data_IF_800337921324
#
_entry.id   IF_800337921324
#
_cell.length_a   1.000
_cell.length_b   1.000
_cell.length_c   1.000
_cell.angle_alpha   90.00
_cell.angle_beta   90.00
_cell.angle_gamma   90.00
#
_symmetry.space_group_name_H-M   'P 1'
#
loop_
_entity.id
_entity.type
_entity.pdbx_description
1 polymer ?
#
# COMPACT_ATOMS: atom_id res chain seq x y z
N UNK A 1 -32.53 -4.51 72.68
CA UNK A 1 -33.17 -3.42 73.70
C UNK A 1 -34.30 -4.35 74.52
N UNK A 2 -34.87 -5.15 73.84
CA UNK A 2 -35.51 -6.14 74.48
C UNK A 2 -35.03 -7.09 75.34
N UNK A 3 -34.45 -7.94 74.94
CA UNK A 3 -33.37 -8.71 75.63
C UNK A 3 -32.80 -8.20 76.81
N UNK A 4 -32.61 -6.84 76.63
CA UNK A 4 -31.69 -6.76 78.39
C UNK A 4 -32.51 -6.43 79.31
N UNK A 5 -33.92 -6.32 78.77
CA UNK A 5 -34.91 -6.19 80.20
C UNK A 5 -35.41 -7.61 80.64
N UNK A 6 -35.27 -8.48 79.91
CA UNK A 6 -35.81 -10.01 79.75
C UNK A 6 -34.52 -10.49 81.03
N UNK A 7 -33.69 -10.35 80.24
CA UNK A 7 -32.30 -10.59 80.84
C UNK A 7 -31.86 -10.31 82.61
N UNK A 8 -32.03 -9.58 82.81
CA UNK A 8 -32.05 -8.56 83.97
C UNK A 8 -32.91 -9.11 85.15
N UNK A 9 -34.37 -9.24 84.57
CA UNK A 9 -35.98 -9.29 85.23
C UNK A 9 -36.10 -10.82 85.09
N UNK A 10 -35.56 -11.88 84.12
CA UNK A 10 -35.95 -13.56 84.07
C UNK A 10 -35.21 -13.93 83.46
N UNK A 11 -33.78 -13.97 83.77
CA UNK A 11 -32.72 -14.92 83.19
C UNK A 11 -32.72 -16.05 83.04
N UNK A 12 -33.42 -16.98 83.49
CA UNK A 12 -34.11 -18.55 83.51
C UNK A 12 -35.05 -18.33 81.92
N UNK A 13 -36.00 -17.68 81.69
CA UNK A 13 -36.76 -17.63 80.50
C UNK A 13 -36.10 -16.88 79.16
N UNK A 14 -34.44 -16.29 79.36
CA UNK A 14 -34.23 -15.87 78.41
C UNK A 14 -33.16 -16.68 78.21
N UNK A 15 -32.83 -17.30 78.85
CA UNK A 15 -31.92 -18.83 78.52
C UNK A 15 -32.20 -19.56 78.07
N UNK A 16 -33.58 -20.19 78.07
CA UNK A 16 -34.93 -20.96 77.43
C UNK A 16 -35.17 -20.71 76.35
N UNK A 17 -35.24 -19.07 75.96
CA UNK A 17 -35.09 -18.91 74.67
C UNK A 17 -34.12 -18.85 73.70
N UNK A 18 -32.93 -18.89 74.40
CA UNK A 18 -31.54 -18.75 73.59
C UNK A 18 -31.58 -20.09 73.15
N UNK A 19 -31.93 -21.11 74.32
CA UNK A 19 -31.24 -22.76 73.75
C UNK A 19 -32.31 -23.15 72.95
N UNK A 20 -33.51 -22.37 72.63
CA UNK A 20 -34.35 -22.76 71.01
C UNK A 20 -34.21 -22.50 70.55
N UNK A 21 -33.60 -21.29 69.93
CA UNK A 21 -33.05 -20.24 68.86
C UNK A 21 -33.47 -19.58 68.47
N UNK A 22 -34.42 -19.05 69.38
CA UNK A 22 -35.75 -17.98 69.51
C UNK A 22 -34.82 -16.63 69.50
N UNK A 23 -35.12 -15.91 68.60
CA UNK A 23 -34.28 -14.56 68.36
C UNK A 23 -35.20 -13.45 68.65
N UNK A 24 -35.07 -12.34 69.23
CA UNK A 24 -35.84 -11.26 69.63
C UNK A 24 -36.48 -11.19 68.31
N UNK A 25 -36.74 -10.77 67.25
CA UNK A 25 -37.40 -10.65 65.92
C UNK A 25 -38.73 -11.86 66.35
N UNK A 26 -38.09 -13.03 66.61
CA UNK A 26 -39.79 -14.17 66.43
C UNK A 26 -40.77 -13.56 67.76
N UNK A 27 -39.85 -13.21 68.87
CA UNK A 27 -40.86 -13.21 70.21
C UNK A 27 -41.36 -11.62 70.57
N UNK A 28 -40.70 -10.60 69.62
CA UNK A 28 -41.08 -9.04 70.11
C UNK A 28 -41.35 -8.21 68.67
N UNK A 29 -41.04 -8.72 67.58
CA UNK A 29 -41.49 -7.99 66.06
C UNK A 29 -43.17 -8.43 66.15
N UNK A 30 -43.74 -9.66 66.51
CA UNK A 30 -45.28 -9.70 66.18
C UNK A 30 -45.95 -8.80 67.23
N UNK A 31 -45.46 -8.44 68.17
CA UNK A 31 -46.10 -7.78 69.10
C UNK A 31 -45.94 -6.58 68.96
N UNK A 32 -45.23 -6.13 68.47
CA UNK A 32 -44.70 -4.45 67.89
C UNK A 32 -45.64 -4.03 66.70
N UNK A 33 -45.45 -5.42 65.35
CA UNK A 33 -46.19 -5.45 64.09
C UNK A 33 -47.63 -5.49 64.03
N UNK A 34 -47.95 -6.41 65.08
CA UNK A 34 -49.42 -6.34 65.06
C UNK A 34 -49.67 -5.20 66.69
N UNK A 35 -48.88 -4.34 66.86
CA UNK A 35 -49.22 -3.59 67.88
C UNK A 35 -50.41 -3.99 69.10
N UNK A 36 -49.90 -5.14 69.35
CA UNK A 36 -50.54 -6.11 70.49
C UNK A 36 -52.34 -6.58 69.93
N UNK A 37 -52.48 -5.93 68.52
CA UNK A 37 -53.97 -6.26 68.42
C UNK A 37 -54.40 -7.95 68.17
N UNK A 38 -53.19 -8.76 67.75
CA UNK A 38 -53.06 -9.89 67.45
C UNK A 38 -53.48 -10.87 69.00
N UNK A 39 -53.17 -10.34 70.52
CA UNK A 39 -52.92 -10.75 71.69
C UNK A 39 -53.90 -10.34 72.21
N UNK A 40 -54.17 -9.45 72.14
CA UNK A 40 -54.80 -8.50 73.01
C UNK A 40 -56.48 -8.09 72.72
N UNK A 41 -57.84 -8.54 72.83
CA UNK A 41 -58.93 -8.48 72.46
C UNK A 41 -59.55 -7.05 72.65
N UNK A 42 -60.07 -5.91 71.39
CA UNK A 42 -61.20 -5.14 71.75
C UNK A 42 -60.91 -3.95 73.08
N UNK A 43 -61.88 -4.23 73.91
CA UNK A 43 -61.74 -3.11 75.17
C UNK A 43 -60.65 -3.19 75.89
N UNK A 44 -59.75 -4.19 76.33
CA UNK A 44 -58.50 -4.15 76.31
C UNK A 44 -57.55 -3.90 75.61
N UNK A 45 -57.62 -3.68 74.78
CA UNK A 45 -56.52 -3.46 73.82
C UNK A 45 -56.94 -1.93 74.09
N UNK A 46 -57.26 -1.45 74.05
CA UNK A 46 -57.52 0.19 74.54
C UNK A 46 -57.16 0.85 75.59
N UNK A 47 -57.36 0.02 76.71
CA UNK A 47 -56.45 0.57 77.60
C UNK A 47 -55.73 0.48 77.83
N UNK A 48 -54.99 -1.20 77.03
CA UNK A 48 -53.52 -1.20 77.31
C UNK A 48 -52.99 0.03 76.28
N UNK A 49 -53.06 0.50 75.32
CA UNK A 49 -52.67 1.65 74.44
C UNK A 49 -53.03 2.77 74.70
N UNK A 50 -54.23 3.12 75.92
CA UNK A 50 -54.19 4.40 76.55
C UNK A 50 -53.17 4.49 78.22
N UNK A 51 -52.62 3.79 78.15
CA UNK A 51 -51.47 3.29 79.26
C UNK A 51 -50.30 3.58 78.45
N UNK A 52 -50.18 3.15 77.54
CA UNK A 52 -48.74 3.63 76.33
C UNK A 52 -48.54 4.95 75.87
N UNK A 53 -49.94 5.48 75.68
CA UNK A 53 -49.32 6.79 74.88
C UNK A 53 -49.31 7.69 76.07
N UNK A 54 -50.05 7.43 77.16
CA UNK A 54 -49.97 8.42 78.28
C UNK A 54 -48.22 8.35 79.18
N UNK A 55 -47.78 7.11 79.04
CA UNK A 55 -46.38 7.26 78.98
C UNK A 55 -44.80 7.11 78.35
N UNK A 56 -43.79 7.76 78.68
CA UNK A 56 -42.56 7.54 77.07
C UNK A 56 -42.81 6.07 76.68
N UNK A 57 -42.28 6.53 75.42
CA UNK A 57 -41.95 5.39 74.09
C UNK A 57 -41.36 4.19 75.24
N UNK A 58 -40.30 4.29 75.89
CA UNK A 58 -39.84 2.99 76.32
C UNK A 58 -40.52 2.36 77.25
N UNK A 59 -42.56 2.49 78.03
CA UNK A 59 -43.10 1.80 77.86
C UNK A 59 -43.23 0.61 77.10
N UNK A 60 -43.94 1.23 76.10
CA UNK A 60 -44.41 0.26 74.74
C UNK A 60 -43.14 -1.08 74.53
N UNK A 61 -41.95 -0.64 74.88
CA UNK A 61 -40.77 -1.65 74.96
C UNK A 61 -40.66 -2.84 75.97
N UNK A 62 -41.01 -2.01 77.39
CA UNK A 62 -41.01 -2.40 78.67
C UNK A 62 -42.45 -3.51 78.29
N UNK A 63 -43.41 -3.42 78.20
CA UNK A 63 -44.48 -3.88 77.49
C UNK A 63 -44.41 -5.08 76.70
N UNK A 64 -43.48 -5.37 76.12
CA UNK A 64 -43.18 -6.55 75.38
C UNK A 64 -42.30 -7.04 75.75
N UNK A 65 -41.61 -6.48 76.25
CA UNK A 65 -40.50 -8.11 77.65
C UNK A 65 -41.28 -8.41 78.71
N UNK A 66 -42.61 -7.49 79.10
CA UNK A 66 -43.33 -8.39 80.55
C UNK A 66 -44.78 -8.93 79.58
N UNK A 67 -44.28 -8.96 78.34
CA UNK A 67 -45.53 -10.00 78.10
C UNK A 67 -44.63 -11.42 78.12
N UNK A 68 -43.86 -11.57 77.80
CA UNK A 68 -43.17 -12.80 77.58
C UNK A 68 -42.99 -13.18 79.12
N UNK A 69 -42.38 -12.58 80.06
CA UNK A 69 -42.49 -12.56 81.41
C UNK A 69 -43.10 -12.84 81.85
N UNK A 70 -44.49 -12.44 81.57
CA UNK A 70 -45.98 -12.34 82.74
C UNK A 70 -46.45 -14.19 82.32
N UNK A 71 -46.09 -14.61 80.94
CA UNK A 71 -46.66 -16.17 80.61
C UNK A 71 -45.23 -16.85 80.45
N UNK A 72 -44.22 -16.58 81.42
CA UNK A 72 -43.10 -17.41 81.80
C UNK A 72 -43.54 -18.82 81.81
N UNK A 73 -44.55 -19.26 82.64
CA UNK A 73 -44.94 -20.73 82.55
C UNK A 73 -45.24 -21.18 81.08
N UNK A 74 -45.55 -20.67 80.12
CA UNK A 74 -46.16 -21.30 79.31
C UNK A 74 -45.24 -21.64 78.68
N UNK A 75 -44.28 -20.64 78.22
CA UNK A 75 -42.71 -20.49 77.06
C UNK A 75 -42.02 -21.32 78.02
N UNK A 76 -41.79 -21.31 79.07
CA UNK A 76 -40.74 -22.24 79.71
C UNK A 76 -41.29 -24.09 79.32
N UNK A 77 -42.48 -24.30 79.06
CA UNK A 77 -43.11 -25.66 78.77
C UNK A 77 -42.95 -25.83 77.20
N UNK A 78 -42.70 -24.85 76.29
CA UNK A 78 -42.88 -24.88 74.89
C UNK A 78 -41.38 -25.14 74.53
N UNK A 79 -40.84 -26.16 73.45
CA UNK A 79 -39.54 -26.86 73.50
C UNK A 79 -39.40 -26.68 71.77
N UNK A 80 -41.02 -26.42 70.71
CA UNK A 80 -40.58 -26.65 69.63
C UNK A 80 -40.80 -24.89 68.96
N UNK A 81 -39.71 -24.18 68.23
CA UNK A 81 -39.84 -23.03 67.71
C UNK A 81 -41.15 -22.19 67.13
N UNK A 82 -41.61 -23.30 66.34
CA UNK A 82 -43.14 -23.53 66.10
C UNK A 82 -44.58 -23.16 66.97
N UNK A 83 -43.88 -23.54 68.08
CA UNK A 83 -45.31 -23.40 69.43
C UNK A 83 -45.25 -22.08 69.72
N UNK A 84 -43.74 -21.18 69.92
CA UNK A 84 -43.38 -20.27 70.06
C UNK A 84 -44.11 -18.99 69.10
N UNK A 85 -43.90 -19.13 67.91
CA UNK A 85 -44.35 -18.75 66.74
C UNK A 85 -45.71 -18.61 66.62
N UNK A 86 -46.46 -19.63 67.00
CA UNK A 86 -47.94 -19.74 67.58
C UNK A 86 -48.45 -18.82 68.67
N UNK A 87 -47.50 -19.11 70.21
CA UNK A 87 -48.10 -18.40 70.87
C UNK A 87 -47.98 -16.59 70.49
N UNK A 88 -46.99 -16.52 69.92
CA UNK A 88 -46.79 -14.73 69.46
C UNK A 88 -47.79 -13.79 68.78
N UNK A 89 -48.31 -14.80 67.87
CA UNK A 89 -49.41 -14.42 67.06
C UNK A 89 -51.32 -14.53 67.68
N UNK A 90 -51.17 -15.42 68.38
CA UNK A 90 -52.74 -15.81 68.51
C UNK A 90 -53.16 -15.34 70.37
N UNK A 91 -54.64 -15.42 70.20
CA UNK A 91 -54.84 -14.20 71.67
C UNK A 91 -54.61 -15.50 72.66
N UNK A 92 -54.52 -14.67 74.00
CA UNK A 92 -54.13 -15.67 74.71
C UNK A 92 -54.70 -14.87 76.06
N UNK A 93 -55.72 -15.90 77.17
CA UNK A 93 -56.32 -15.26 77.69
C UNK A 93 -55.61 -14.44 78.93
N UNK A 94 -55.55 -13.45 79.08
CA UNK A 94 -54.65 -13.00 80.50
C UNK A 94 -55.31 -11.79 80.83
N UNK A 95 -55.16 -11.13 82.37
CA UNK A 95 -55.59 -10.35 82.84
C UNK A 95 -55.29 -9.03 82.68
N UNK A 96 -55.44 -8.11 81.82
CA UNK A 96 -54.89 -7.21 81.00
C UNK A 96 -54.56 -6.06 82.31
N UNK A 97 -55.51 -5.80 83.75
CA UNK A 97 -55.09 -5.07 84.56
C UNK A 97 -53.57 -5.37 85.43
N UNK A 98 -53.71 -6.46 85.49
CA UNK A 98 -52.31 -7.51 86.20
C UNK A 98 -51.34 -7.14 85.54
N UNK A 99 -51.74 -7.74 84.17
CA UNK A 99 -50.53 -7.39 83.17
C UNK A 99 -49.82 -5.68 83.44
N UNK A 100 -50.99 -4.74 83.08
CA UNK A 100 -50.21 -3.31 83.30
C UNK A 100 -49.93 -3.01 84.48
N UNK A 101 -50.14 -3.90 85.48
CA UNK A 101 -49.31 -3.09 87.06
C UNK A 101 -48.16 -4.04 87.14
N UNK A 102 -47.74 -5.18 86.31
CA UNK A 102 -46.80 -5.83 86.13
C UNK A 102 -45.70 -4.61 85.26
N UNK A 103 -46.37 -4.23 84.18
CA UNK A 103 -45.35 -3.21 83.54
C UNK A 103 -44.99 -2.38 84.37
N UNK A 104 -45.68 -2.01 84.55
CA UNK A 104 -45.35 -0.59 86.15
C UNK A 104 -44.21 -1.10 86.85
N UNK A 105 -44.73 -2.11 87.27
CA UNK A 105 -43.54 -2.95 88.62
C UNK A 105 -42.11 -2.90 87.44
N UNK A 106 -42.00 -3.26 86.79
CA UNK A 106 -40.38 -3.50 85.70
C UNK A 106 -40.15 -2.36 85.24
N UNK A 107 -40.95 -1.63 84.47
CA UNK A 107 -40.42 -0.04 84.61
C UNK A 107 -39.83 0.99 86.24
N UNK A 108 -40.20 0.38 86.94
CA UNK A 108 -39.79 1.00 88.63
C UNK A 108 -38.48 -0.30 88.69
N UNK A 109 -38.38 -1.31 88.92
CA UNK A 109 -37.08 -1.95 89.12
C UNK A 109 -36.25 -2.22 87.82
N UNK A 110 -36.43 -1.67 86.48
CA UNK A 110 -34.88 -2.02 85.84
C UNK A 110 -34.13 -0.87 86.37
N UNK A 111 -32.90 -1.27 86.19
CA UNK A 111 -31.71 -0.68 86.19
C UNK A 111 -31.34 0.44 85.33
N UNK A 112 -30.92 1.50 85.71
CA UNK A 112 -30.69 2.68 84.42
C UNK A 112 -29.99 2.33 83.23
N UNK A 113 -28.94 1.52 83.66
CA UNK A 113 -28.21 1.30 82.47
C UNK A 113 -28.88 0.19 81.38
N UNK A 114 -29.79 -0.66 81.70
CA UNK A 114 -30.25 -1.23 80.90
C UNK A 114 -32.13 -0.37 79.97
N UNK A 115 -32.19 0.22 80.95
CA UNK A 115 -33.30 1.45 81.29
C UNK A 115 -33.46 1.88 79.72
N UNK A 116 -34.89 0.89 78.53
CA UNK A 116 -35.08 1.82 77.02
C UNK A 116 -35.13 3.16 76.87
N UNK A 117 -35.34 3.77 77.97
CA UNK A 117 -34.91 5.96 78.08
C UNK A 117 -33.65 5.89 77.37
N UNK A 118 -32.52 5.08 77.55
CA UNK A 118 -31.46 5.34 77.15
C UNK A 118 -30.90 5.65 75.45
N UNK A 119 -32.23 4.54 74.89
CA UNK A 119 -31.77 4.21 73.16
C UNK A 119 -33.06 5.22 72.56
N UNK A 120 -33.96 5.66 73.18
CA UNK A 120 -35.24 5.96 72.72
C UNK A 120 -35.01 7.30 73.69
N UNK A 121 -35.60 8.38 72.81
CA UNK A 121 -36.08 10.33 73.30
C UNK A 121 -37.79 9.71 73.50
N UNK A 122 -38.34 10.92 74.44
CA UNK A 122 -39.08 11.40 74.35
C UNK A 122 -39.89 11.98 73.40
N UNK A 123 -41.51 12.03 73.44
CA UNK A 123 -42.30 12.52 72.22
C UNK A 123 -41.94 14.01 72.33
N UNK A 124 -41.57 13.92 71.34
CA UNK A 124 -41.77 15.55 70.76
C UNK A 124 -42.76 15.60 70.03
N UNK A 125 -43.18 17.33 70.10
CA UNK A 125 -44.38 17.87 69.28
C UNK A 125 -43.76 17.86 67.76
N UNK A 126 -43.97 17.84 66.64
CA UNK A 126 -43.39 18.32 65.29
C UNK A 126 -43.94 19.88 65.17
N UNK A 127 -42.85 20.35 64.55
CA UNK A 127 -42.85 21.77 64.24
C UNK A 127 -44.19 21.98 63.30
N UNK A 128 -45.27 22.58 64.02
CA UNK A 128 -46.50 23.16 62.86
C UNK A 128 -45.82 23.98 61.24
N UNK A 129 -46.52 22.68 60.52
CA UNK A 129 -46.33 22.91 58.90
C UNK A 129 -44.94 22.24 57.89
N UNK A 130 -44.60 21.52 59.02
CA UNK A 130 -43.15 21.24 58.12
C UNK A 130 -43.01 19.50 58.44
N UNK A 131 -42.68 18.86 57.68
CA UNK A 131 -42.34 17.35 58.15
C UNK A 131 -40.29 17.47 58.30
N UNK A 132 -39.68 17.10 59.10
CA UNK A 132 -38.44 17.13 59.11
C UNK A 132 -37.91 16.00 57.65
N UNK A 133 -36.87 16.56 57.63
CA UNK A 133 -36.38 15.62 56.42
C UNK A 133 -35.74 14.34 56.85
N UNK A 134 -36.17 13.17 56.20
CA UNK A 134 -35.47 12.08 57.37
C UNK A 134 -34.23 11.87 56.41
N UNK A 135 -32.88 11.42 56.89
CA UNK A 135 -32.08 11.28 56.71
C UNK A 135 -31.08 9.69 57.44
N UNK A 136 -32.06 9.29 58.17
CA UNK A 136 -31.62 7.67 58.84
C UNK A 136 -31.54 6.75 57.73
N UNK A 137 -31.69 6.93 56.05
CA UNK A 137 -31.77 5.76 55.33
C UNK A 137 -30.32 4.71 55.30
N UNK A 138 -30.10 3.91 55.60
CA UNK A 138 -29.18 2.39 55.83
C UNK A 138 -28.17 2.82 54.38
N UNK A 139 -27.22 3.19 54.82
CA UNK A 139 -26.08 3.88 53.91
C UNK A 139 -25.90 2.75 52.35
N UNK A 140 -25.66 1.54 53.49
CA UNK A 140 -24.80 0.50 52.72
C UNK A 140 -25.44 0.09 51.39
N UNK A 141 -27.43 0.50 51.67
CA UNK A 141 -28.03 0.06 50.08
C UNK A 141 -27.95 1.09 49.25
N UNK A 142 -28.21 2.37 49.70
CA UNK A 142 -27.73 3.28 48.67
C UNK A 142 -26.48 3.25 48.13
N UNK A 143 -25.50 2.97 48.31
CA UNK A 143 -24.15 3.41 48.39
C UNK A 143 -24.04 1.92 46.99
N UNK A 144 -24.42 0.74 47.57
CA UNK A 144 -24.32 -0.41 46.37
C UNK A 144 -25.11 0.21 45.27
N UNK A 145 -25.85 0.70 45.19
CA UNK A 145 -26.56 1.14 43.92
C UNK A 145 -26.38 2.41 43.49
N UNK A 146 -25.83 3.64 43.82
CA UNK A 146 -24.60 4.54 43.31
C UNK A 146 -23.76 3.67 42.44
N UNK A 147 -22.89 3.09 42.93
CA UNK A 147 -21.42 2.24 42.83
C UNK A 147 -22.23 1.86 41.32
N UNK A 148 -23.29 0.84 41.53
CA UNK A 148 -23.83 0.13 39.92
C UNK A 148 -24.04 1.27 39.20
N UNK A 149 -24.93 2.17 39.17
CA UNK A 149 -25.02 2.88 38.48
C UNK A 149 -24.07 3.97 37.86
N UNK A 150 -22.53 3.65 38.40
CA UNK A 150 -21.38 4.49 37.98
C UNK A 150 -20.53 3.52 37.48
N UNK A 151 -20.74 2.65 37.76
CA UNK A 151 -20.48 1.48 36.94
C UNK A 151 -21.12 1.00 35.51
N UNK A 152 -22.43 1.30 35.41
CA UNK A 152 -22.89 1.42 34.07
C UNK A 152 -23.10 2.90 33.23
N UNK A 153 -22.85 3.97 33.87
CA UNK A 153 -22.27 4.90 33.09
C UNK A 153 -20.94 4.96 32.29
N UNK A 154 -20.48 4.47 33.07
CA UNK A 154 -18.99 4.14 32.27
C UNK A 154 -18.84 3.52 31.10
N UNK A 155 -19.16 2.46 31.68
CA UNK A 155 -19.77 0.86 30.62
C UNK A 155 -20.52 1.81 29.21
N UNK A 156 -21.45 2.75 29.50
CA UNK A 156 -22.14 3.27 28.34
C UNK A 156 -21.42 3.78 27.56
N UNK A 157 -19.93 4.80 28.16
CA UNK A 157 -19.38 5.70 27.55
C UNK A 157 -18.64 5.00 27.17
N UNK A 158 -17.86 3.96 27.48
CA UNK A 158 -16.91 2.83 26.46
C UNK A 158 -17.83 2.48 24.89
N UNK A 159 -19.00 2.07 25.28
CA UNK A 159 -20.09 1.35 24.23
C UNK A 159 -19.91 2.99 23.32
N UNK A 160 -20.68 3.69 23.33
CA UNK A 160 -20.26 5.28 22.79
C UNK A 160 -19.28 5.69 21.97
N UNK A 161 -17.93 5.46 22.14
CA UNK A 161 -16.67 5.35 21.87
C UNK A 161 -16.07 4.83 20.66
N UNK A 162 -16.99 2.90 21.11
CA UNK A 162 -16.26 2.65 20.33
C UNK A 162 -17.08 2.39 18.94
N UNK A 163 -18.88 2.61 19.37
CA UNK A 163 -19.71 3.04 17.99
C UNK A 163 -19.03 4.13 17.10
N UNK A 164 -18.01 5.23 18.00
CA UNK A 164 -17.98 6.42 17.08
C UNK A 164 -16.60 5.88 16.50
N UNK A 165 -16.36 5.18 16.89
CA UNK A 165 -14.51 4.98 16.26
C UNK A 165 -15.34 3.17 14.61
N UNK A 166 -16.01 2.66 15.34
CA UNK A 166 -16.71 1.93 14.17
C UNK A 166 -17.23 2.62 12.95
N UNK A 167 -18.01 3.80 13.09
CA UNK A 167 -18.69 4.87 12.35
C UNK A 167 -18.14 5.45 11.43
N UNK A 168 -16.87 6.34 12.14
CA UNK A 168 -15.45 6.50 11.55
C UNK A 168 -15.20 5.48 10.76
N UNK A 169 -14.50 4.41 11.15
CA UNK A 169 -13.94 3.26 10.28
C UNK A 169 -15.20 2.84 8.95
N UNK A 170 -16.04 3.00 9.21
CA UNK A 170 -17.06 2.63 7.88
C UNK A 170 -17.42 3.74 7.05
N UNK A 171 -16.92 5.05 7.65
CA UNK A 171 -17.05 6.16 6.34
C UNK A 171 -15.74 6.11 6.05
N UNK A 172 -14.65 5.73 6.21
CA UNK A 172 -13.21 5.88 5.37
C UNK A 172 -13.37 4.56 5.06
N UNK A 173 -13.75 3.30 4.73
CA UNK A 173 -14.12 2.66 4.05
C UNK A 173 -14.97 3.34 2.93
N UNK A 174 -16.64 3.85 2.99
CA UNK A 174 -17.49 3.56 2.20
C UNK A 174 -16.63 4.36 1.16
N UNK A 175 -15.63 5.50 1.17
CA UNK A 175 -14.86 7.05 0.85
C UNK A 175 -13.83 6.09 -0.17
N UNK A 176 -13.17 5.03 0.61
CA UNK A 176 -11.72 4.48 -0.34
C UNK A 176 -12.44 3.62 -1.37
N UNK A 177 -13.60 2.99 -1.12
CA UNK A 177 -14.32 2.22 -2.18
C UNK A 177 -14.65 2.75 -3.21
N UNK A 178 -15.63 4.27 -3.02
CA UNK A 178 -15.81 5.30 -4.00
C UNK A 178 -14.93 5.89 -4.66
N UNK A 179 -13.57 6.08 -4.20
CA UNK A 179 -12.03 6.60 -4.67
C UNK A 179 -11.96 5.01 -5.66
N UNK A 180 -11.74 3.55 -5.48
CA UNK A 180 -11.51 3.04 -6.10
C UNK A 180 -12.32 2.88 -7.89
N UNK A 181 -13.65 3.34 -6.90
CA UNK A 181 -14.45 2.73 -8.27
C UNK A 181 -14.57 3.82 -9.19
N UNK A 182 -14.15 5.70 -8.55
CA UNK A 182 -13.76 6.60 -9.92
C UNK A 182 -12.37 6.06 -10.47
N UNK A 183 -11.40 5.72 -9.42
CA UNK A 183 -10.21 4.98 -10.50
C UNK A 183 -10.29 4.47 -11.66
N UNK A 184 -11.15 2.89 -11.33
CA UNK A 184 -11.51 1.93 -12.02
C UNK A 184 -12.24 2.47 -13.29
N UNK A 185 -13.04 3.34 -13.27
CA UNK A 185 -13.66 3.94 -14.28
C UNK A 185 -13.02 4.81 -15.28
N UNK A 186 -11.85 5.62 -14.42
CA UNK A 186 -11.04 6.34 -15.29
C UNK A 186 -9.91 5.37 -16.01
N UNK A 187 -9.40 4.29 -15.77
CA UNK A 187 -8.40 3.32 -16.06
C UNK A 187 -9.04 3.00 -17.17
N UNK A 188 -10.25 2.81 -17.04
CA UNK A 188 -11.23 1.91 -18.52
C UNK A 188 -11.36 2.71 -19.51
N UNK A 189 -11.35 4.49 -19.45
CA UNK A 189 -11.56 5.64 -20.19
C UNK A 189 -9.74 5.22 -20.79
N UNK A 190 -8.95 5.42 -19.89
CA UNK A 190 -7.81 5.53 -20.26
C UNK A 190 -7.34 4.48 -21.40
N UNK A 191 -7.59 2.98 -21.17
CA UNK A 191 -7.55 1.90 -22.53
C UNK A 191 -8.58 1.82 -23.22
N UNK A 192 -9.82 2.59 -23.26
CA UNK A 192 -10.62 2.82 -24.52
C UNK A 192 -9.71 3.94 -25.23
N UNK A 193 -9.53 4.79 -24.53
CA UNK A 193 -8.43 5.66 -25.49
C UNK A 193 -7.21 5.50 -25.97
N UNK A 194 -6.32 4.30 -25.24
CA UNK A 194 -5.50 3.66 -25.96
C UNK A 194 -5.86 2.61 -26.80
N UNK A 195 -6.86 1.81 -26.74
CA UNK A 195 -7.58 0.93 -27.97
C UNK A 195 -8.05 2.26 -29.10
N UNK A 196 -8.48 2.62 -28.99
CA UNK A 196 -8.71 4.08 -29.90
C UNK A 196 -7.28 4.80 -30.63
N UNK A 197 -6.51 5.12 -30.48
CA UNK A 197 -4.91 5.34 -30.68
C UNK A 197 -4.55 4.07 -31.17
N UNK A 198 -4.08 2.99 -30.81
CA UNK A 198 -3.50 1.82 -31.47
C UNK A 198 -4.22 1.62 -32.71
N UNK A 199 -5.43 1.65 -32.93
CA UNK A 199 -6.18 1.39 -33.98
C UNK A 199 -6.31 2.80 -35.13
N UNK A 200 -6.15 3.82 -34.94
CA UNK A 200 -5.67 4.79 -35.06
C UNK A 200 -4.53 4.91 -36.14
N UNK A 201 -3.27 4.45 -35.51
CA UNK A 201 -2.23 4.35 -35.61
C UNK A 201 -1.72 3.06 -36.63
N UNK A 202 -2.54 2.01 -36.52
CA UNK A 202 -2.87 0.34 -37.42
C UNK A 202 -3.33 0.95 -38.86
N UNK A 203 -4.26 2.08 -38.69
CA UNK A 203 -5.05 2.32 -40.10
C UNK A 203 -4.02 3.09 -40.71
N UNK A 204 -3.16 4.11 -39.96
CA UNK A 204 -2.23 4.91 -41.00
C UNK A 204 -1.02 4.07 -41.39
N UNK A 205 -0.73 2.75 -40.42
CA UNK A 205 0.42 1.94 -40.73
C UNK A 205 0.08 1.40 -42.38
N UNK A 206 -1.54 0.88 -42.12
CA UNK A 206 -2.03 0.05 -43.23
C UNK A 206 -2.20 1.04 -44.98
N UNK A 207 -2.41 2.30 -44.66
CA UNK A 207 -2.36 2.98 -45.93
C UNK A 207 -1.13 3.59 -46.04
N UNK A 208 0.31 3.80 -44.99
CA UNK A 208 1.71 3.63 -45.54
C UNK A 208 2.01 2.93 -46.40
N UNK A 209 1.62 1.31 -45.62
CA UNK A 209 1.56 -0.35 -46.40
C UNK A 209 1.42 0.21 -47.72
N UNK A 210 0.26 0.26 -48.08
CA UNK A 210 -0.66 0.39 -49.75
C UNK A 210 0.64 1.30 -50.26
N UNK A 211 0.58 2.54 -49.96
CA UNK A 211 1.42 3.46 -50.70
C UNK A 211 2.79 2.76 -51.12
N UNK A 212 3.35 2.20 -50.13
CA UNK A 212 4.72 1.55 -50.30
C UNK A 212 4.71 1.00 -51.59
N UNK A 213 4.04 0.01 -50.76
CA UNK A 213 3.78 -1.39 -51.95
C UNK A 213 2.83 -0.70 -53.46
N UNK A 214 2.26 0.28 -53.58
CA UNK A 214 2.04 0.79 -54.49
C UNK A 214 3.36 1.60 -55.26
N UNK A 215 4.24 2.19 -54.59
CA UNK A 215 5.39 2.62 -55.09
C UNK A 215 6.42 1.68 -55.75
N UNK A 216 6.54 0.45 -54.65
CA UNK A 216 7.08 -0.74 -55.16
C UNK A 216 6.87 -1.32 -56.87
N UNK A 217 5.48 -1.65 -57.02
CA UNK A 217 4.64 -1.86 -58.12
C UNK A 217 5.48 -1.14 -59.50
N UNK A 218 5.02 0.08 -59.18
CA UNK A 218 5.80 1.37 -60.11
C UNK A 218 7.33 1.35 -60.65
N UNK A 219 7.99 0.89 -58.94
CA UNK A 219 9.65 0.81 -59.25
C UNK A 219 10.15 -0.33 -60.40
N UNK A 220 8.74 -1.47 -60.01
CA UNK A 220 9.22 -2.70 -60.35
C UNK A 220 9.08 -2.55 -62.22
N UNK A 221 8.05 -2.00 -62.75
CA UNK A 221 7.21 -1.35 -63.90
C UNK A 221 8.86 -0.51 -64.50
N UNK A 222 9.25 0.26 -63.94
CA UNK A 222 10.04 1.46 -64.55
C UNK A 222 11.00 0.79 -64.62
N UNK A 223 11.44 -0.27 -64.14
CA UNK A 223 13.11 -1.08 -63.99
C UNK A 223 12.45 -2.33 -65.32
N UNK A 224 11.85 -2.71 -65.34
CA UNK A 224 11.18 -3.54 -66.48
C UNK A 224 11.14 -2.84 -68.00
N UNK A 225 10.47 -1.22 -67.79
CA UNK A 225 10.99 -0.20 -68.90
C UNK A 225 11.61 0.02 -69.39
N UNK A 226 12.66 0.40 -68.30
CA UNK A 226 14.42 0.89 -68.73
C UNK A 226 14.78 -0.45 -68.93
N UNK A 227 15.40 -1.92 -68.92
CA UNK A 227 15.98 -2.79 -69.40
C UNK A 227 15.13 -2.95 -70.75
N UNK A 228 13.94 -3.37 -71.32
CA UNK A 228 13.43 -3.01 -72.52
C UNK A 228 13.97 -2.03 -73.29
N UNK A 229 14.19 -0.74 -72.68
CA UNK A 229 14.66 0.14 -73.89
C UNK A 229 16.23 0.17 -73.78
N UNK A 230 16.96 -0.54 -72.65
CA UNK A 230 18.00 -0.64 -72.95
C UNK A 230 18.77 -1.99 -73.86
N UNK A 231 17.69 -3.31 -73.82
CA UNK A 231 17.73 -4.28 -74.79
C UNK A 231 17.77 -3.76 -76.45
N UNK A 232 16.55 -2.98 -76.02
CA UNK A 232 16.25 -2.34 -78.10
C UNK A 232 17.38 -1.48 -78.47
N UNK A 233 17.83 -0.69 -77.43
CA UNK A 233 19.08 0.05 -77.95
C UNK A 233 20.33 -0.74 -77.97
N UNK A 234 20.74 -1.65 -77.28
CA UNK A 234 21.71 -3.11 -77.70
C UNK A 234 21.28 -3.29 -79.01
N UNK A 235 19.97 -3.70 -79.09
CA UNK A 235 19.62 -4.53 -80.45
C UNK A 235 19.90 -3.61 -81.68
N UNK A 236 19.39 -2.70 -81.59
CA UNK A 236 20.04 -1.51 -82.58
C UNK A 236 21.09 -1.47 -82.99
N UNK A 237 22.05 -1.19 -81.56
CA UNK A 237 23.77 -1.53 -82.10
C UNK A 237 24.30 -2.70 -83.00
N UNK A 238 23.52 -3.80 -82.59
CA UNK A 238 23.97 -5.04 -83.23
C UNK A 238 23.54 -4.84 -84.47
N UNK A 239 22.46 -5.09 -84.84
CA UNK A 239 22.07 -4.43 -85.92
C UNK A 239 22.84 -3.74 -86.87
N UNK A 240 22.81 -2.49 -86.53
CA UNK A 240 24.33 -1.35 -87.21
C UNK A 240 25.71 -2.03 -87.50
N UNK A 241 26.08 -2.81 -86.74
CA UNK A 241 27.10 -3.96 -86.39
C UNK A 241 26.88 -4.84 -87.61
N UNK A 242 26.12 -5.44 -87.79
CA UNK A 242 25.78 -7.07 -88.31
C UNK A 242 26.00 -5.85 -89.92
N UNK A 243 25.05 -5.31 -89.88
CA UNK A 243 25.30 -4.80 -91.27
C UNK A 243 26.13 -3.92 -91.92
N UNK A 244 27.02 -3.41 -90.56
CA UNK A 244 27.99 -2.66 -91.16
C UNK A 244 29.71 -3.65 -91.65
N UNK A 245 28.98 -4.94 -90.92
CA UNK A 245 30.33 -5.92 -91.47
C UNK A 245 29.93 -6.58 -92.78
N UNK A 246 28.04 -6.37 -93.13
CA UNK A 246 27.72 -7.65 -93.91
C UNK A 246 28.13 -6.08 -95.41
N UNK A 247 28.28 -4.77 -94.63
CA UNK A 247 28.72 -4.25 -96.13
C UNK A 247 30.22 -4.14 -96.25
N UNK A 248 30.74 -4.18 -95.29
CA UNK A 248 31.94 -4.77 -95.72
C UNK A 248 32.68 -6.10 -96.44
N UNK A 249 31.73 -7.20 -96.13
CA UNK A 249 31.85 -8.34 -96.57
C UNK A 249 31.53 -8.31 -98.51
N UNK A 250 30.44 -7.24 -98.84
CA UNK A 250 30.21 -7.22 -100.19
C UNK A 250 30.76 -6.31 -100.71
N UNK A 251 31.36 -5.21 -99.81
CA UNK A 251 32.71 -4.66 -100.49
C UNK A 251 34.09 -5.80 -100.97
N UNK A 252 34.16 -6.27 -100.12
CA UNK A 252 35.55 -7.33 -100.55
C UNK A 252 34.85 -8.88 -101.50
N UNK A 253 33.74 -8.81 -101.53
CA UNK A 253 33.47 -9.43 -102.25
C UNK A 253 33.21 -8.88 -103.44
N UNK A 254 33.00 -7.68 -103.86
CA UNK A 254 32.92 -6.77 -105.34
C UNK A 254 34.30 -6.50 -105.57
N UNK A 255 35.55 -6.34 -105.00
CA UNK A 255 36.39 -6.09 -105.28
C UNK A 255 37.26 -7.92 -105.23
N UNK A 256 36.98 -9.05 -104.82
CA UNK A 256 37.20 -10.20 -105.52
C UNK A 256 36.77 -10.66 -106.50
N UNK A 257 35.66 -9.98 -107.03
CA UNK A 257 34.87 -10.27 -108.46
C UNK A 257 35.78 -9.45 -109.31
N UNK A 258 35.72 -8.35 -108.98
CA UNK A 258 36.62 -7.02 -109.84
C UNK A 258 38.34 -7.68 -110.20
N UNK A 259 38.51 -8.79 -109.18
CA UNK A 259 40.05 -8.75 -109.16
C UNK A 259 40.29 -10.39 -110.35
N UNK A 260 38.70 -10.88 -109.92
CA UNK A 260 39.00 -12.09 -110.80
C UNK A 260 38.32 -11.66 -112.53
N UNK A 261 37.87 -10.91 -112.41
CA UNK A 261 37.44 -10.32 -113.55
C UNK A 261 38.86 -9.74 -114.98
N UNK A 262 39.35 -8.84 -113.92
CA UNK A 262 41.00 -8.03 -114.27
C UNK A 262 41.68 -9.44 -114.20
N UNK A 263 41.86 -10.30 -113.47
CA UNK A 263 42.80 -11.82 -114.18
C UNK A 263 42.29 -12.59 -115.48
N UNK A 264 40.52 -12.64 -115.36
CA UNK A 264 40.26 -12.97 -116.47
C UNK A 264 40.70 -12.27 -118.11
N UNK A 265 40.96 -11.53 -117.47
CA UNK A 265 41.17 -10.21 -118.51
C UNK A 265 42.59 -10.31 -119.05
N UNK A 266 43.12 -10.56 -117.98
CA UNK A 266 44.49 -10.24 -118.41
C UNK A 266 45.07 -11.84 -118.79
N UNK A 267 44.85 -12.62 -118.25
CA UNK A 267 44.57 -14.40 -119.08
C UNK A 267 44.25 -14.30 -120.33
N UNK A 268 43.21 -13.81 -120.93
CA UNK A 268 42.71 -13.90 -121.91
C UNK A 268 43.98 -13.07 -123.09
N UNK A 269 44.36 -11.73 -122.49
CA UNK A 269 45.64 -11.28 -123.07
C UNK A 269 46.56 -11.67 -123.46
N UNK A 270 46.97 -12.67 -122.64
CA UNK A 270 48.48 -13.19 -122.27
C UNK A 270 48.22 -14.74 -122.81
N UNK A 271 47.01 -15.31 -123.21
CA UNK A 271 46.28 -16.28 -124.29
C UNK A 271 46.29 -15.71 -125.68
N UNK A 272 46.09 -14.97 -125.48
CA UNK A 272 46.33 -14.04 -126.92
C UNK A 272 47.51 -13.87 -127.79
N UNK A 273 48.29 -12.88 -126.50
CA UNK A 273 49.91 -12.92 -126.97
C UNK A 273 50.33 -14.65 -127.43
N UNK A 274 49.78 -15.59 -126.37
CA UNK A 274 50.51 -16.79 -126.67
C UNK A 274 50.23 -17.55 -127.78
N UNK A 275 48.94 -17.13 -128.69
CA UNK A 275 48.59 -17.58 -129.88
C UNK A 275 48.86 -16.94 -130.39
N UNK A 276 49.19 -15.41 -130.67
CA UNK A 276 50.05 -14.73 -131.56
C UNK A 276 51.97 -15.53 -131.64
N UNK A 277 52.20 -15.42 -130.75
CA UNK A 277 53.60 -16.38 -130.55
C UNK A 277 53.55 -18.00 -131.17
N UNK A 278 52.58 -18.55 -130.52
CA UNK A 278 52.11 -19.42 -131.70
C UNK A 278 52.01 -19.79 -133.04
N UNK A 279 51.20 -18.84 -133.55
CA UNK A 279 50.83 -18.81 -135.38
C UNK A 279 52.31 -17.66 -135.32
N UNK A 280 53.16 -17.26 -135.48
CA UNK A 280 54.35 -16.67 -135.46
C UNK A 280 54.99 -18.09 -135.37
N UNK A 281 55.48 -18.53 -134.78
CA UNK A 281 56.01 -20.03 -134.67
C UNK A 281 55.64 -20.90 -136.05
N UNK A 282 54.45 -21.15 -136.03
CA UNK A 282 53.55 -21.61 -137.18
C UNK A 282 54.06 -20.90 -138.24
N UNK A 283 53.88 -19.66 -138.15
CA UNK A 283 54.90 -18.57 -139.57
C UNK A 283 55.93 -19.61 -140.00
N UNK A 284 56.95 -19.08 -138.79
CA UNK A 284 58.29 -19.76 -138.67
C UNK A 284 58.50 -20.98 -138.74
N UNK A 285 57.41 -22.06 -139.07
CA UNK A 285 57.76 -23.69 -139.17
C UNK A 285 57.54 -23.77 -140.29
N UNK A 286 56.22 -22.69 -141.36
CA UNK A 286 56.18 -22.98 -142.59
C UNK A 286 56.79 -22.63 -143.46
N UNK A 287 57.59 -21.40 -143.02
CA UNK A 287 59.12 -20.62 -143.44
C UNK A 287 59.84 -22.14 -143.24
N UNK A 288 60.09 -22.56 -142.36
CA UNK A 288 60.87 -23.42 -142.33
C UNK A 288 60.98 -24.65 -143.16
N UNK A 289 59.69 -25.32 -143.19
CA UNK A 289 59.18 -26.15 -143.99
C UNK A 289 59.28 -25.54 -145.75
N UNK A 290 59.48 -24.71 -145.69
CA UNK A 290 59.63 -23.74 -147.39
C UNK A 290 60.65 -23.61 -147.54
N UNK A 291 61.82 -23.51 -146.65
CA UNK A 291 63.05 -23.31 -146.16
C UNK A 291 63.76 -24.27 -146.30
N UNK A 292 63.02 -25.75 -145.70
CA UNK A 292 63.80 -26.92 -145.90
C UNK A 292 63.79 -27.74 -147.14
N UNK A 293 63.07 -26.81 -148.25
CA UNK A 293 63.12 -27.50 -149.95
C UNK A 293 64.62 -26.73 -150.64
N UNK A 294 65.24 -25.81 -150.39
CA UNK A 294 66.36 -25.24 -150.59
C UNK A 294 67.50 -25.17 -149.38
N UNK A 295 68.62 -25.96 -149.61
CA UNK A 295 69.79 -25.96 -148.58
C UNK A 295 70.35 -25.59 -147.45
N UNK A 296 70.54 -26.07 -146.08
CA UNK A 296 71.33 -25.96 -145.49
C UNK A 296 72.51 -24.84 -145.10
N UNK A 297 73.50 -24.68 -144.22
CA UNK A 297 73.21 -25.48 -142.87
C UNK A 297 72.73 -24.42 -141.77
N UNK A 298 72.71 -25.54 -140.38
CA UNK A 298 73.29 -25.46 -139.45
C UNK A 298 73.83 -24.16 -138.35
N UNK A 299 73.46 -23.95 -136.95
CA UNK A 299 74.05 -24.59 -135.60
C UNK A 299 73.81 -23.65 -134.46
N UNK A 300 73.55 -24.14 -133.31
CA UNK A 300 74.20 -23.62 -132.02
C UNK A 300 73.71 -22.53 -131.12
N UNK A 301 73.10 -22.44 -129.71
CA UNK A 301 73.30 -22.94 -128.33
C UNK A 301 73.34 -22.27 -127.61
N UNK A 302 73.47 -21.55 -126.45
CA UNK A 302 73.68 -22.16 -125.50
C UNK A 302 74.01 -20.82 -124.28
N UNK A 303 73.51 -20.29 -122.89
CA UNK A 303 73.10 -21.34 -121.90
C UNK A 303 73.26 -20.13 -120.55
N UNK A 304 72.46 -20.90 -119.63
CA UNK A 304 72.51 -20.43 -118.48
C UNK A 304 72.82 -19.90 -117.51
N UNK A 305 72.61 -19.17 -116.30
CA UNK A 305 72.08 -19.90 -115.51
C UNK A 305 73.09 -19.75 -114.14
N UNK A 306 73.41 -18.62 -113.56
CA UNK A 306 74.42 -18.29 -112.38
C UNK A 306 73.94 -17.43 -111.21
N UNK A 307 72.65 -16.66 -111.22
CA UNK A 307 72.28 -15.55 -110.71
C UNK A 307 71.98 -16.34 -108.91
N UNK A 308 71.24 -16.86 -109.25
CA UNK A 308 69.99 -17.04 -108.17
C UNK A 308 70.99 -17.81 -106.72
N UNK A 309 71.93 -17.98 -106.34
CA UNK A 309 72.18 -18.57 -105.26
C UNK A 309 72.95 -17.15 -104.18
N UNK A 310 72.98 -16.31 -104.83
CA UNK A 310 73.67 -15.19 -103.74
C UNK A 310 71.69 -14.16 -102.81
N UNK A 311 70.84 -14.43 -103.51
CA UNK A 311 69.81 -13.43 -102.98
C UNK A 311 69.30 -14.32 -101.85
N UNK A 312 69.42 -15.59 -101.17
CA UNK A 312 68.77 -15.93 -99.95
C UNK A 312 69.52 -16.28 -99.04
N UNK A 313 70.56 -15.43 -99.14
CA UNK A 313 71.50 -15.51 -97.85
C UNK A 313 70.94 -14.21 -97.03
N UNK A 314 70.43 -13.25 -97.42
CA UNK A 314 70.37 -11.55 -97.14
C UNK A 314 68.77 -11.90 -96.25
N UNK A 315 67.85 -12.59 -96.74
CA UNK A 315 66.72 -12.60 -95.84
C UNK A 315 66.48 -13.11 -94.61
N UNK A 316 68.27 -13.97 -93.97
CA UNK A 316 67.96 -14.64 -92.80
C UNK A 316 68.44 -14.00 -91.57
N UNK A 317 69.05 -12.66 -92.17
CA UNK A 317 70.25 -11.72 -91.62
C UNK A 317 69.18 -10.58 -90.77
N UNK A 318 67.97 -10.36 -91.89
CA UNK A 318 66.88 -9.41 -91.68
C UNK A 318 66.32 -10.28 -90.08
N UNK A 319 65.99 -11.46 -90.02
CA UNK A 319 64.92 -11.80 -88.91
C UNK A 319 65.92 -11.80 -87.35
N UNK A 320 66.57 -11.35 -87.14
CA UNK A 320 67.38 -11.57 -85.84
C UNK A 320 66.94 -10.53 -85.16
N UNK A 321 67.07 -9.23 -85.75
CA UNK A 321 67.08 -8.24 -85.06
C UNK A 321 65.88 -6.99 -84.64
N UNK A 322 64.86 -7.87 -84.46
CA UNK A 322 63.06 -7.84 -84.11
C UNK A 322 63.16 -8.23 -82.77
N UNK A 323 63.77 -9.28 -82.27
CA UNK A 323 63.79 -9.33 -80.76
C UNK A 323 63.96 -9.26 -79.57
N UNK A 324 64.73 -7.75 -80.11
CA UNK A 324 65.91 -7.39 -78.34
C UNK A 324 64.94 -6.26 -77.61
N UNK A 325 63.87 -5.67 -78.36
CA UNK A 325 63.02 -4.40 -77.88
C UNK A 325 62.05 -4.73 -77.00
N UNK A 326 62.22 -5.79 -76.55
CA UNK A 326 61.08 -5.94 -75.32
C UNK A 326 61.28 -5.47 -73.69
N UNK A 327 61.23 -4.24 -73.17
CA UNK A 327 61.46 -4.37 -72.14
C UNK A 327 60.63 -2.73 -71.69
N UNK A 328 59.49 -3.20 -71.10
CA UNK A 328 58.17 -2.22 -70.34
C UNK A 328 57.76 -3.02 -69.51
N UNK A 329 57.78 -3.67 -68.46
CA UNK A 329 56.38 -3.91 -67.82
C UNK A 329 57.72 -4.24 -66.39
N UNK A 330 58.82 -3.90 -66.04
CA UNK A 330 59.64 -3.64 -64.91
C UNK A 330 58.98 -2.85 -64.05
N UNK A 331 58.68 -1.53 -64.66
CA UNK A 331 58.61 -0.28 -63.82
C UNK A 331 56.90 -0.07 -63.29
N UNK A 332 56.77 -1.01 -63.62
CA UNK A 332 54.71 -0.74 -63.25
C UNK A 332 54.74 -1.50 -62.39
N UNK A 333 55.64 -2.82 -61.95
CA UNK A 333 55.34 -3.50 -60.19
C UNK A 333 55.98 -2.78 -59.15
N UNK A 334 57.09 -2.00 -59.18
CA UNK A 334 57.31 -1.38 -58.22
C UNK A 334 56.57 -0.36 -57.70
N UNK A 335 55.65 0.31 -58.82
CA UNK A 335 54.84 0.95 -58.47
C UNK A 335 53.44 0.73 -57.63
N UNK A 336 53.03 -0.44 -57.83
CA UNK A 336 52.01 -1.28 -57.55
C UNK A 336 52.27 -1.94 -55.71
N UNK A 337 53.71 -2.35 -55.87
CA UNK A 337 53.85 -3.47 -54.95
C UNK A 337 54.43 -2.12 -53.29
N UNK A 338 55.12 -1.00 -53.49
CA UNK A 338 55.03 0.51 -52.29
C UNK A 338 53.52 0.83 -52.23
N UNK A 339 52.76 0.98 -53.03
CA UNK A 339 51.30 1.45 -52.81
C UNK A 339 50.22 0.46 -52.20
N UNK A 340 50.69 -1.14 -52.24
CA UNK A 340 50.01 -2.19 -51.39
C UNK A 340 50.42 -2.45 -50.11
N UNK A 341 52.09 -2.10 -49.82
CA UNK A 341 52.37 -2.21 -48.25
C UNK A 341 52.11 -0.71 -47.46
N UNK A 342 51.99 0.52 -48.49
CA UNK A 342 51.43 1.83 -47.62
C UNK A 342 50.12 1.46 -47.35
N UNK A 343 49.05 0.51 -47.53
CA UNK A 343 47.65 0.47 -47.73
C UNK A 343 47.56 -1.02 -46.88
N UNK A 344 48.42 -1.49 -46.72
CA UNK A 344 48.66 -2.61 -44.98
C UNK A 344 48.97 -2.22 -44.17
N UNK A 345 50.01 -1.39 -44.14
CA UNK A 345 50.36 -0.50 -43.21
C UNK A 345 49.30 0.60 -42.32
N UNK A 346 48.13 1.17 -43.55
CA UNK A 346 46.29 1.76 -43.26
C UNK A 346 45.85 0.79 -42.19
N UNK A 347 45.51 -0.42 -43.10
CA UNK A 347 44.39 -1.18 -42.53
C UNK A 347 45.52 -1.65 -40.95
N UNK A 348 46.62 -2.01 -40.65
CA UNK A 348 47.04 -2.41 -39.40
C UNK A 348 46.80 -1.23 -38.07
N UNK A 349 46.75 0.24 -38.32
CA UNK A 349 46.53 1.09 -38.23
C UNK A 349 45.03 1.39 -37.33
N UNK A 350 44.50 1.14 -38.91
CA UNK A 350 42.71 0.93 -38.54
C UNK A 350 41.92 -0.23 -37.86
N UNK A 351 43.01 -1.81 -37.68
CA UNK A 351 43.00 -2.80 -36.62
C UNK A 351 43.25 -2.07 -35.65
N UNK A 352 44.37 -1.84 -34.91
CA UNK A 352 44.38 -1.51 -34.07
C UNK A 352 43.71 -0.68 -33.22
N UNK A 353 43.47 0.66 -33.90
CA UNK A 353 42.45 1.73 -32.96
C UNK A 353 41.06 1.14 -33.11
N UNK A 354 40.74 0.50 -33.86
CA UNK A 354 39.18 -0.45 -33.50
C UNK A 354 39.61 -1.12 -32.49
N UNK A 355 40.55 -2.01 -32.08
CA UNK A 355 40.72 -2.77 -31.18
C UNK A 355 40.85 -2.30 -29.88
N UNK A 356 41.71 -0.69 -29.68
CA UNK A 356 41.74 0.29 -28.61
C UNK A 356 40.66 0.68 -28.53
N UNK A 357 39.52 1.07 -29.17
CA UNK A 357 38.03 1.21 -29.01
C UNK A 357 37.23 0.54 -28.72
N UNK A 358 37.11 -0.77 -28.89
CA UNK A 358 36.51 -1.86 -28.36
C UNK A 358 37.47 -2.28 -26.55
N UNK A 359 38.24 -2.26 -26.46
CA UNK A 359 38.72 -2.21 -24.65
C UNK A 359 38.85 -1.02 -24.19
N UNK A 360 38.47 -0.38 -24.68
CA UNK A 360 38.02 1.53 -23.99
C UNK A 360 36.44 1.40 -23.49
N UNK A 361 35.72 0.83 -24.51
CA UNK A 361 34.36 0.77 -24.27
C UNK A 361 34.13 -0.41 -23.17
N UNK A 362 34.76 -1.39 -23.21
CA UNK A 362 34.69 -2.75 -21.79
C UNK A 362 35.15 -2.12 -20.30
N UNK A 363 36.14 -1.42 -20.84
CA UNK A 363 36.73 -0.65 -19.46
C UNK A 363 35.67 0.08 -18.57
N UNK A 364 35.05 0.92 -19.77
CA UNK A 364 34.33 2.00 -18.79
C UNK A 364 32.70 1.66 -18.90
N UNK A 365 32.51 0.31 -19.55
CA UNK A 365 31.32 -0.72 -19.14
C UNK A 365 31.66 -1.61 -17.72
N UNK A 366 32.60 -1.80 -17.44
CA UNK A 366 33.25 -2.29 -16.01
C UNK A 366 33.61 -1.27 -15.07
N UNK A 367 33.72 -0.20 -15.24
CA UNK A 367 34.14 0.93 -14.67
C UNK A 367 32.43 1.13 -13.99
N UNK A 368 31.53 1.59 -15.31
CA UNK A 368 29.97 2.11 -14.88
C UNK A 368 29.74 0.29 -13.87
N UNK A 369 29.96 -0.77 -14.49
CA UNK A 369 29.30 -1.76 -13.72
C UNK A 369 29.99 -1.96 -11.71
N UNK A 370 31.71 -1.82 -11.92
CA UNK A 370 31.56 -1.72 -10.12
C UNK A 370 31.11 -0.71 -9.52
N UNK A 371 30.95 0.78 -10.03
CA UNK A 371 30.62 1.92 -9.51
C UNK A 371 29.28 1.29 -9.08
N UNK A 372 28.07 0.63 -9.66
CA UNK A 372 26.75 0.17 -9.28
C UNK A 372 26.97 -0.87 -8.44
N UNK A 373 27.92 -1.44 -8.68
CA UNK A 373 28.14 -2.80 -7.58
C UNK A 373 28.54 -1.92 -6.34
N UNK A 374 29.35 -1.21 -5.80
CA UNK A 374 29.83 -0.02 -4.91
C UNK A 374 28.40 0.16 -4.47
N UNK A 375 27.45 1.24 -5.64
CA UNK A 375 26.41 1.72 -4.93
C UNK A 375 25.32 0.84 -4.58
N UNK A 376 25.30 -0.21 -4.62
CA UNK A 376 24.63 -1.75 -3.94
C UNK A 376 25.37 -2.26 -3.08
N UNK A 377 25.63 -2.17 -2.54
CA UNK A 377 26.92 -2.29 -1.34
C UNK A 377 26.82 -1.07 -0.27
N UNK A 378 26.75 0.05 -0.57
CA UNK A 378 26.27 1.18 0.28
C UNK A 378 24.62 1.47 0.90
N UNK A 379 23.87 1.22 -0.57
CA UNK A 379 22.50 1.34 -0.28
C UNK A 379 22.38 0.14 0.63
N UNK A 380 23.09 -1.46 0.51
CA UNK A 380 22.53 -2.01 1.43
C UNK A 380 23.08 -1.76 2.99
N UNK A 381 24.12 -1.60 3.03
CA UNK A 381 24.69 -0.69 4.30
C UNK A 381 23.75 0.50 4.88
N UNK A 382 22.96 1.41 4.28
CA UNK A 382 22.40 2.32 4.41
C UNK A 382 20.86 1.55 5.02
N UNK A 383 20.52 0.40 4.26
CA UNK A 383 19.42 0.07 4.37
C UNK A 383 19.39 -0.95 5.92
N UNK A 384 20.58 -1.50 6.12
CA UNK A 384 21.09 -2.10 7.26
C UNK A 384 21.00 -1.23 8.85
N UNK A 385 21.45 -0.03 8.73
CA UNK A 385 21.51 0.96 9.40
C UNK A 385 20.03 1.50 9.40
N UNK A 386 19.88 1.80 8.75
CA UNK A 386 17.76 2.27 8.68
C UNK A 386 17.13 0.98 9.12
N UNK A 387 17.08 -0.13 9.47
CA UNK A 387 16.65 -1.17 9.88
C UNK A 387 17.42 -1.22 11.39
N UNK A 388 18.48 -1.28 11.83
CA UNK A 388 19.32 -1.05 13.00
C UNK A 388 18.59 0.39 13.90
N UNK A 389 18.15 1.24 13.14
CA UNK A 389 17.84 2.51 13.96
C UNK A 389 16.11 2.47 14.48
N UNK A 390 15.35 1.22 13.00
CA UNK A 390 14.11 1.45 13.53
C UNK A 390 13.75 0.31 14.54
N UNK A 391 14.60 -0.54 14.79
CA UNK A 391 14.92 -1.30 15.70
C UNK A 391 15.28 -0.99 17.44
N UNK A 392 16.04 0.31 16.99
CA UNK A 392 16.23 0.72 18.09
C UNK A 392 15.01 1.88 18.61
N UNK A 393 14.38 2.49 17.35
CA UNK A 393 13.32 3.68 17.85
C UNK A 393 12.20 2.47 18.41
N UNK A 394 11.93 1.16 17.92
CA UNK A 394 11.17 0.06 18.19
C UNK A 394 11.15 -0.05 19.72
N UNK A 395 12.32 -0.17 19.68
CA UNK A 395 13.05 -0.43 21.75
C UNK A 395 12.52 0.37 22.16
N UNK A 396 12.92 1.96 21.83
CA UNK A 396 12.73 3.58 23.21
C UNK A 396 11.19 3.35 22.56
N UNK A 397 10.37 3.02 21.81
CA UNK A 397 8.79 3.19 21.60
C UNK A 397 8.15 2.09 23.01
N UNK A 398 9.07 0.81 22.54
CA UNK A 398 8.69 0.15 23.69
C UNK A 398 8.58 0.21 25.07
N UNK A 399 9.84 1.36 25.38
CA UNK A 399 10.66 1.57 26.75
C UNK A 399 9.57 2.66 27.01
N UNK A 400 9.06 3.47 26.38
CA UNK A 400 8.16 4.30 26.63
C UNK A 400 6.88 3.85 26.72
N UNK A 401 6.46 2.83 26.13
CA UNK A 401 5.29 2.40 26.83
C UNK A 401 5.31 1.95 27.79
N UNK A 402 6.27 0.93 28.18
CA UNK A 402 6.73 0.42 29.47
C UNK A 402 6.56 1.16 30.24
N UNK A 403 6.99 2.55 30.47
CA UNK A 403 7.69 4.00 31.06
C UNK A 403 6.28 4.36 31.01
N UNK A 404 5.61 4.55 30.51
CA UNK A 404 4.01 4.95 30.45
C UNK A 404 3.28 4.08 31.43
N UNK A 405 3.09 2.48 30.97
CA UNK A 405 2.64 1.70 31.88
C UNK A 405 2.76 1.50 33.10
N UNK A 406 4.36 1.41 33.96
CA UNK A 406 4.55 1.59 34.71
C UNK A 406 4.47 2.98 35.62
N UNK A 407 4.09 4.30 34.92
CA UNK A 407 4.14 6.04 35.18
C UNK A 407 2.01 5.35 35.58
N UNK A 408 2.18 4.71 34.74
CA UNK A 408 0.10 4.50 34.83
C UNK A 408 -0.14 3.47 36.19
N UNK A 409 0.70 2.76 36.44
CA UNK A 409 0.86 1.71 37.41
C UNK A 409 0.97 2.41 39.00
N UNK A 410 2.59 3.12 38.80
CA UNK A 410 2.89 3.95 40.37
C UNK A 410 2.00 5.21 40.09
N UNK A 411 1.34 6.03 38.79
CA UNK A 411 0.13 6.64 39.03
C UNK A 411 -1.34 6.41 39.90
N UNK A 412 -1.32 5.52 39.81
CA UNK A 412 -2.32 4.06 40.57
C UNK A 412 -1.83 4.03 41.95
N UNK A 413 -1.11 3.96 42.47
CA UNK A 413 -0.05 3.10 43.53
C UNK A 413 -0.29 4.66 44.52
N UNK A 414 0.26 6.17 43.93
CA UNK A 414 0.38 7.21 44.29
C UNK A 414 -0.91 7.90 44.64
N UNK A 415 -1.36 8.10 43.46
CA UNK A 415 -3.22 7.94 43.58
C UNK A 415 -4.15 7.87 44.75
N UNK A 416 -3.64 6.39 44.96
CA UNK A 416 -4.09 6.28 46.29
C UNK A 416 -3.57 6.20 47.87
N UNK A 417 -2.42 6.83 47.67
CA UNK A 417 -1.77 7.05 48.45
C UNK A 417 -1.76 8.88 48.45
N UNK A 418 -1.68 9.57 47.84
CA UNK A 418 -1.78 11.20 47.57
C UNK A 418 -3.38 11.68 47.65
N UNK A 419 -4.15 10.53 47.61
CA UNK A 419 -5.67 10.68 47.89
C UNK A 419 -5.80 10.98 49.53
N UNK A 420 -4.87 10.51 50.05
CA UNK A 420 -5.16 10.49 51.72
C UNK A 420 -4.59 12.29 52.33
N UNK A 421 -3.59 12.54 51.37
CA UNK A 421 -3.05 14.23 51.86
C UNK A 421 -3.50 15.49 51.58
N UNK A 422 -4.30 15.19 49.89
CA UNK A 422 -4.56 16.64 49.65
C UNK A 422 -5.68 16.91 49.94
N UNK A 423 -6.56 16.27 51.13
CA UNK A 423 -7.64 16.91 51.69
C UNK A 423 -7.89 17.36 52.78
N UNK A 424 -6.33 17.90 53.22
CA UNK A 424 -6.08 18.79 54.32
C UNK A 424 -5.41 20.08 54.42
N UNK A 425 -4.37 20.23 53.30
CA UNK A 425 -3.58 21.22 52.64
C UNK A 425 -4.67 22.60 52.33
N UNK A 426 -5.52 22.15 51.59
CA UNK A 426 -6.83 23.56 50.92
C UNK A 426 -7.92 23.74 51.82
N UNK A 427 -8.05 23.33 52.94
CA UNK A 427 -8.67 23.69 54.02
C UNK A 427 -7.41 24.68 54.89
N UNK A 428 -6.38 24.74 54.56
CA UNK A 428 -6.02 25.66 55.80
C UNK A 428 -5.75 26.87 55.27
N UNK A 429 -5.13 27.12 53.94
CA UNK A 429 -4.88 28.35 53.30
C UNK A 429 -5.86 29.05 52.99
N UNK A 430 -7.68 28.63 52.68
CA UNK A 430 -8.73 29.43 53.13
C UNK A 430 -8.95 29.91 53.99
N UNK A 431 -8.91 29.25 55.30
CA UNK A 431 -8.94 30.13 56.42
C UNK A 431 -8.38 30.84 56.75
N UNK A 432 -7.00 31.05 56.59
CA UNK A 432 -5.74 32.39 56.73
C UNK A 432 -6.75 33.55 55.87
N UNK A 433 -6.94 33.16 54.67
CA UNK A 433 -7.09 34.47 53.87
C UNK A 433 -8.66 35.49 54.49
N UNK A 434 -9.64 34.52 54.95
CA UNK A 434 -10.85 34.59 55.00
C UNK A 434 -11.10 35.37 56.30
N UNK A 435 -9.93 34.46 57.35
CA UNK A 435 -9.66 35.45 59.16
C UNK A 435 -8.66 36.92 58.41
N UNK A 436 -8.21 37.76 57.44
CA UNK A 436 -7.78 38.71 56.77
C UNK A 436 -8.40 39.71 56.32
N UNK A 437 -9.56 39.02 55.61
CA UNK A 437 -10.78 39.68 54.70
C UNK A 437 -11.67 39.93 56.15
N UNK A 438 -11.95 39.20 57.47
CA UNK A 438 -12.85 39.73 58.19
C UNK A 438 -12.23 40.58 59.26
N UNK A 439 -10.98 40.67 59.53
CA UNK A 439 -10.20 41.77 60.39
C UNK A 439 -10.32 43.61 59.26
N UNK A 440 -10.35 43.15 58.08
CA UNK A 440 -10.16 44.40 57.01
C UNK A 440 -11.59 44.82 56.82
N UNK A 441 -13.03 44.00 57.33
CA UNK A 441 -14.41 44.14 56.44
C UNK A 441 -14.76 44.68 58.31
N UNK A 442 -13.95 44.31 59.37
CA UNK A 442 -14.31 44.78 60.80
C UNK A 442 -13.72 46.26 60.86
N UNK A 443 -12.42 46.31 60.23
CA UNK A 443 -11.56 48.04 60.22
C UNK A 443 -12.43 49.03 59.07
N UNK A 444 -13.04 47.98 58.22
CA UNK A 444 -13.92 49.00 57.48
C UNK A 444 -15.11 49.68 57.33
N UNK A 445 -15.72 48.99 58.62
CA UNK A 445 -17.05 48.58 59.35
C UNK A 445 -17.02 49.86 60.45
N UNK A 446 -15.82 50.55 60.97
CA UNK A 446 -15.27 51.58 61.72
C UNK A 446 -14.96 52.87 61.19
N UNK A 447 -14.97 52.90 59.85
CA UNK A 447 -14.96 54.25 59.20
C UNK A 447 -16.34 54.86 57.87
N UNK A 448 -17.00 55.26 58.73
CA UNK A 448 -18.30 55.63 58.55
C UNK A 448 -18.75 56.78 56.57
N UNK A 449 -20.21 55.91 56.77
CA UNK A 449 -20.52 57.18 55.71
C UNK A 449 -21.23 56.47 54.31
N UNK A 450 -22.36 56.54 53.90
CA UNK A 450 -23.13 56.34 52.51
C UNK A 450 -22.67 55.72 51.46
N UNK A 451 -23.74 55.21 51.02
CA UNK A 451 -24.88 55.15 50.54
C UNK A 451 -24.36 55.46 48.62
N UNK A 452 -25.38 54.45 48.33
CA UNK A 452 -25.72 54.50 46.35
C UNK A 452 -24.49 53.27 46.06
N UNK A 453 -24.97 52.03 45.71
CA UNK A 453 -24.18 51.71 43.98
C UNK A 453 -25.06 49.95 43.91
N UNK A 454 -25.83 49.67 43.65
CA UNK A 454 -26.42 48.50 44.15
C UNK A 454 -26.94 47.82 42.80
N UNK A 455 -26.79 48.66 41.59
CA UNK A 455 -27.34 48.34 40.27
C UNK A 455 -26.34 48.29 39.40
N UNK A 456 -24.97 47.46 39.13
CA UNK A 456 -24.21 47.01 38.30
C UNK A 456 -23.87 45.54 37.90
N UNK A 457 -24.27 44.49 38.86
CA UNK A 457 -24.13 43.35 39.13
C UNK A 457 -24.65 42.35 38.33
N UNK A 458 -26.11 42.48 37.77
CA UNK A 458 -26.87 42.19 36.99
C UNK A 458 -26.96 41.30 35.76
N UNK A 459 -25.88 41.65 34.87
CA UNK A 459 -26.03 41.22 33.54
C UNK A 459 -25.27 40.49 32.83
N UNK A 460 -24.35 39.47 33.47
CA UNK A 460 -23.48 38.48 32.56
C UNK A 460 -23.98 36.98 33.64
N UNK A 461 -25.45 36.61 32.74
CA UNK A 461 -25.61 35.31 32.71
C UNK A 461 -26.58 35.19 31.81
N UNK A 462 -26.47 35.11 30.45
CA UNK A 462 -27.49 34.66 29.87
C UNK A 462 -26.65 34.51 28.09
N UNK A 463 -25.97 33.91 28.04
CA UNK A 463 -25.04 33.61 26.51
C UNK A 463 -24.44 32.11 26.17
N UNK A 464 -24.76 30.82 26.27
CA UNK A 464 -23.77 30.04 25.68
C UNK A 464 -24.96 28.67 25.78
N UNK A 465 -25.68 28.27 25.27
CA UNK A 465 -26.40 27.48 23.89
C UNK A 465 -25.66 26.74 23.28
#
# INVERSE_FOLDING_TARGET
>A
MIENIIFEQDPELLEHLTNNDITSKLYAWPLLEAAFSETVSGVYWYRLWDHILSNEPAFLITCVAAYSIYNRQTLLGMSKTSDFEHFYHYPNTFDVKKFILKVYALMDNISEKNHPRRFLHSFRCLPCGSYPSFSGFPKNLVNFNFDQIQQLKNEQKEIDRETEIMLTHRQMLTKNMEIEERQRVEEERLTEMEIAYRNKILKETERVKEKRNRINELRRHLQLEEMELLNKSRERILERNTKHRQREMEQLLGNVEQNCASEEVELARVEGDLVKQYSELLHHQIKIENSLHDEIPSNSQSDECHILKAHQQKLVESLELLKTNGGNQHIKNIALATGISALDDLIMKIKLELAQQIDDNVTEDLHSARKVLRLGSETKQLEYEVSKLLSVLADVKSQEHKQRTHRSHDGMQSRKSSQKSFGTSRLLHVHGEFAKLREMIQEASANDSLGDLSDELAVINLEAE
#
